data_IF_259184140345
#
_entry.id   IF_259184140345
#
_cell.length_a   1.000
_cell.length_b   1.000
_cell.length_c   1.000
_cell.angle_alpha   90.00
_cell.angle_beta   90.00
_cell.angle_gamma   90.00
#
_symmetry.space_group_name_H-M   'P 1'
#
loop_
_entity.id
_entity.type
_entity.pdbx_description
1 polymer ?
#
# COMPACT_ATOMS: atom_id res chain seq x y z
N UNK A 1 -0.24 -9.26 -2.62
CA UNK A 1 -1.13 -9.95 -3.30
C UNK A 1 -1.54 -8.91 -4.67
N UNK A 2 -1.51 -9.46 -5.38
CA UNK A 2 -1.76 -8.94 -6.54
C UNK A 2 -2.67 -9.80 -7.75
N UNK A 3 -3.16 -9.09 -8.77
CA UNK A 3 -3.96 -10.34 -9.49
C UNK A 3 -3.02 -10.48 -10.54
N UNK A 4 -2.78 -11.61 -11.46
CA UNK A 4 -2.21 -12.50 -12.80
C UNK A 4 -3.17 -12.58 -13.21
N UNK A 5 -3.22 -11.80 -14.42
CA UNK A 5 -3.93 -12.60 -15.48
C UNK A 5 -3.48 -13.58 -16.69
N UNK A 6 -4.10 -14.47 -17.14
CA UNK A 6 -3.44 -15.20 -18.15
C UNK A 6 -4.74 -15.69 -19.32
N UNK A 7 -3.85 -15.91 -20.41
CA UNK A 7 -4.69 -15.88 -21.66
C UNK A 7 -4.13 -17.34 -22.37
N UNK A 8 -5.31 -18.35 -21.99
CA UNK A 8 -5.18 -19.60 -22.34
C UNK A 8 -6.63 -20.05 -23.37
N UNK A 9 -6.00 -20.34 -24.81
CA UNK A 9 -7.24 -21.03 -25.65
C UNK A 9 -8.45 -20.27 -25.97
N UNK A 10 -7.96 -18.98 -25.71
CA UNK A 10 -8.99 -17.80 -26.08
C UNK A 10 -9.50 -17.09 -24.86
N UNK A 11 -9.45 -17.32 -23.91
CA UNK A 11 -10.31 -17.07 -22.77
C UNK A 11 -9.00 -16.94 -21.74
N UNK A 12 -9.68 -15.78 -20.85
CA UNK A 12 -9.14 -15.32 -20.12
C UNK A 12 -8.97 -15.73 -18.36
N UNK A 13 -8.05 -15.89 -17.41
CA UNK A 13 -8.13 -15.77 -16.69
C UNK A 13 -7.00 -15.55 -15.43
N UNK A 14 -7.98 -15.43 -14.02
CA UNK A 14 -7.56 -14.53 -12.99
C UNK A 14 -6.79 -15.55 -11.61
N UNK A 15 -5.75 -15.58 -11.66
CA UNK A 15 -4.76 -15.82 -10.18
C UNK A 15 -4.49 -15.02 -8.82
N UNK A 16 -4.78 -15.37 -8.16
CA UNK A 16 -4.40 -14.39 -7.06
C UNK A 16 -2.75 -14.53 -6.48
N UNK A 17 -1.56 -13.58 -6.96
CA UNK A 17 -0.26 -14.08 -6.68
C UNK A 17 0.08 -13.28 -5.45
N UNK A 18 0.64 -14.64 -4.64
CA UNK A 18 1.38 -13.87 -3.05
C UNK A 18 2.63 -14.35 -2.98
N UNK A 19 3.25 -13.88 -2.11
CA UNK A 19 4.74 -14.34 -1.53
C UNK A 19 4.16 -15.37 -0.08
N UNK A 20 4.21 -16.51 -0.03
CA UNK A 20 4.14 -17.49 1.41
C UNK A 20 5.77 -17.92 1.10
N UNK A 21 6.72 -17.02 2.52
CA UNK A 21 7.90 -17.20 2.32
C UNK A 21 8.58 -16.93 1.01
N UNK A 22 9.63 -18.13 0.52
CA UNK A 22 10.86 -17.50 -0.53
C UNK A 22 9.73 -17.91 -1.77
N UNK A 23 8.43 -18.94 -1.99
CA UNK A 23 7.97 -19.12 -2.79
C UNK A 23 6.91 -17.98 -3.36
N UNK A 24 6.35 -17.89 -4.46
CA UNK A 24 5.09 -17.34 -5.31
C UNK A 24 4.14 -18.15 -5.70
N UNK A 25 2.84 -17.99 -4.51
CA UNK A 25 1.89 -18.39 -4.76
C UNK A 25 0.88 -18.33 -5.82
N UNK A 26 0.25 -19.18 -6.98
CA UNK A 26 -0.77 -18.27 -8.14
C UNK A 26 -1.67 -19.10 -7.55
N UNK A 27 -2.77 -18.76 -6.81
CA UNK A 27 -4.16 -19.37 -6.48
C UNK A 27 -5.16 -19.02 -7.45
N UNK A 28 -5.66 -20.18 -8.29
CA UNK A 28 -6.76 -20.00 -9.58
C UNK A 28 -7.63 -18.91 -8.54
N UNK A 29 -8.29 -17.90 -9.74
CA UNK A 29 -9.92 -17.37 -8.97
C UNK A 29 -10.47 -17.60 -9.51
N UNK A 30 -10.59 -17.84 -11.29
CA UNK A 30 -11.75 -17.88 -12.22
C UNK A 30 -11.83 -17.58 -13.02
N UNK A 31 -12.64 -17.89 -14.29
CA UNK A 31 -12.59 -17.11 -15.37
C UNK A 31 -12.56 -15.76 -15.30
N UNK A 32 -11.91 -14.40 -16.36
CA UNK A 32 -12.21 -13.00 -16.41
C UNK A 32 -13.66 -12.73 -16.06
N UNK A 33 -14.28 -13.43 -17.15
CA UNK A 33 -15.85 -12.70 -17.33
C UNK A 33 -16.65 -13.61 -16.08
N UNK A 34 -16.54 -14.69 -14.86
CA UNK A 34 -17.41 -14.39 -14.21
C UNK A 34 -17.74 -13.27 -13.43
N UNK A 35 -18.65 -13.00 -13.05
CA UNK A 35 -19.11 -11.24 -12.04
C UNK A 35 -18.52 -11.69 -10.89
N UNK A 36 -17.98 -12.88 -10.37
CA UNK A 36 -17.63 -12.99 -8.96
C UNK A 36 -16.23 -12.61 -9.41
N UNK A 37 -15.17 -12.97 -9.96
CA UNK A 37 -13.77 -12.30 -10.35
C UNK A 37 -13.91 -10.84 -11.19
N UNK A 38 -14.80 -11.14 -12.07
CA UNK A 38 -14.85 -9.63 -12.38
C UNK A 38 -14.73 -8.12 -10.61
N UNK A 39 -15.41 -8.45 -9.93
CA UNK A 39 -15.93 -7.58 -8.72
C UNK A 39 -14.63 -8.12 -7.99
N UNK A 40 -14.28 -9.12 -7.64
CA UNK A 40 -13.07 -9.23 -6.96
C UNK A 40 -11.94 -8.16 -7.83
N UNK A 41 -11.35 -8.73 -8.88
CA UNK A 41 -10.46 -7.24 -9.55
C UNK A 41 -10.97 -5.87 -9.19
N UNK A 42 -11.99 -5.15 -9.40
CA UNK A 42 -12.45 -4.30 -9.07
C UNK A 42 -11.75 -3.78 -7.63
N UNK A 43 -11.99 -4.63 -7.20
CA UNK A 43 -12.12 -4.43 -5.42
C UNK A 43 -10.23 -4.32 -5.18
N UNK A 44 -9.94 -5.30 -5.75
CA UNK A 44 -8.38 -5.62 -5.37
C UNK A 44 -7.51 -3.92 -6.05
N UNK A 45 -8.60 -3.69 -7.40
CA UNK A 45 -7.56 -2.27 -8.18
C UNK A 45 -7.84 -1.03 -7.69
N UNK A 46 -9.57 -1.14 -6.89
CA UNK A 46 -9.75 0.30 -5.97
C UNK A 46 -8.80 0.04 -4.77
N UNK A 47 -8.39 -1.00 -4.14
CA UNK A 47 -7.47 -1.24 -3.32
C UNK A 47 -6.15 -0.88 -3.15
N UNK A 48 -6.14 -0.63 -4.47
CA UNK A 48 -4.23 -0.43 -5.33
C UNK A 48 -3.93 1.03 -5.27
N UNK A 49 -5.15 1.85 -5.00
CA UNK A 49 -5.08 3.71 -4.75
C UNK A 49 -5.46 4.12 -3.73
N UNK A 50 -4.95 5.37 -3.25
CA UNK A 50 -5.39 6.56 -2.08
C UNK A 50 -6.82 6.46 -2.27
N UNK A 51 -7.11 6.53 -0.83
CA UNK A 51 -9.04 6.62 -0.78
C UNK A 51 -9.13 8.16 -0.79
N UNK A 52 -9.90 8.78 -1.40
CA UNK A 52 -10.42 10.06 -1.57
C UNK A 52 -10.77 10.83 -0.30
N UNK A 53 -11.10 10.25 1.10
CA UNK A 53 -10.71 10.89 2.28
C UNK A 53 -9.74 11.45 2.61
N UNK A 54 -8.39 10.82 1.77
CA UNK A 54 -6.74 11.70 2.01
C UNK A 54 -6.53 12.40 1.33
N UNK A 55 -7.81 12.76 0.43
CA UNK A 55 -7.29 14.09 -1.03
C UNK A 55 -6.13 15.36 -0.65
N UNK A 56 -6.88 15.38 0.36
CA UNK A 56 -5.76 16.78 1.52
C UNK A 56 -4.37 16.68 1.83
N UNK A 57 -4.60 15.56 1.52
CA UNK A 57 -2.77 15.07 2.00
C UNK A 57 -1.84 15.18 1.05
N UNK A 58 -2.61 14.95 -0.38
CA UNK A 58 -1.98 15.11 -1.81
C UNK A 58 -2.06 15.92 -2.57
N UNK A 59 -2.62 17.16 -2.22
CA UNK A 59 -2.81 18.54 -2.75
C UNK A 59 -1.79 18.63 -4.24
N UNK A 60 -0.88 18.23 -4.32
CA UNK A 60 0.35 18.23 -5.12
C UNK A 60 0.07 17.29 -6.41
N UNK A 61 -0.39 16.61 -6.32
CA UNK A 61 -1.07 15.25 -7.32
C UNK A 61 -2.51 14.33 -7.18
N UNK A 62 -2.61 14.08 -8.43
CA UNK A 62 -3.52 13.21 -8.69
C UNK A 62 -4.26 12.40 -7.65
N UNK A 63 -4.50 11.99 -7.22
CA UNK A 63 -4.75 10.19 -6.25
C UNK A 63 -4.92 9.35 -7.63
N UNK A 64 -5.66 9.69 -8.62
CA UNK A 64 -5.41 8.66 -9.73
C UNK A 64 -4.10 8.09 -9.98
N UNK A 65 -3.17 9.14 -10.06
CA UNK A 65 -1.91 8.44 -10.21
C UNK A 65 -0.61 7.85 -9.25
N UNK A 66 -1.35 7.91 -8.14
CA UNK A 66 -0.83 7.59 -6.94
C UNK A 66 -1.40 6.24 -6.28
N UNK A 67 -0.50 5.31 -6.85
CA UNK A 67 -0.70 3.71 -6.63
C UNK A 67 0.02 2.80 -4.91
N UNK A 68 -0.38 2.85 -4.16
CA UNK A 68 -0.07 2.05 -2.87
C UNK A 68 1.21 1.54 -2.98
N UNK A 69 1.34 0.55 -3.16
CA UNK A 69 2.50 -0.22 -3.61
C UNK A 69 3.36 0.30 -4.22
N UNK A 70 3.29 1.25 -5.55
CA UNK A 70 4.84 1.72 -5.95
C UNK A 70 4.97 2.70 -5.59
N UNK A 71 4.36 4.14 -4.74
CA UNK A 71 4.79 4.62 -4.11
C UNK A 71 4.54 4.83 -2.15
N UNK A 72 4.59 3.89 -1.76
CA UNK A 72 4.98 3.46 -0.56
C UNK A 72 5.61 4.74 0.13
N UNK A 73 6.62 4.85 -0.10
CA UNK A 73 7.98 5.92 0.57
C UNK A 73 6.95 7.14 0.68
N UNK A 74 6.19 7.97 -0.72
CA UNK A 74 5.79 9.00 -0.66
C UNK A 74 4.44 8.88 0.24
N UNK A 75 3.73 8.25 -0.10
CA UNK A 75 2.53 7.84 1.14
C UNK A 75 2.74 7.98 2.16
N UNK A 76 3.66 7.42 3.02
CA UNK A 76 4.22 6.75 4.39
C UNK A 76 4.90 8.44 4.48
N UNK A 77 5.28 9.07 3.67
CA UNK A 77 5.63 10.48 3.83
C UNK A 77 4.85 11.28 4.36
N UNK A 78 4.13 11.15 3.57
CA UNK A 78 2.72 12.74 3.55
C UNK A 78 1.79 12.21 4.84
N UNK A 79 1.97 11.08 5.29
CA UNK A 79 1.05 10.73 6.28
C UNK A 79 1.76 11.62 7.71
N UNK A 80 3.32 10.75 7.94
CA UNK A 80 4.17 11.08 8.80
C UNK A 80 4.19 12.58 9.30
N UNK A 81 4.14 13.50 7.94
CA UNK A 81 4.05 14.58 8.49
C UNK A 81 2.75 15.68 8.83
N UNK A 82 2.05 15.31 7.96
CA UNK A 82 0.54 15.81 7.36
C UNK A 82 -0.84 15.24 8.31
N UNK A 83 -0.38 13.98 8.03
CA UNK A 83 -1.74 12.93 8.50
C UNK A 83 -2.62 13.15 9.93
N UNK A 84 -2.92 12.36 10.40
CA UNK A 84 -3.89 12.50 11.73
C UNK A 84 -3.73 10.86 12.29
N UNK A 85 -4.04 10.43 13.32
CA UNK A 85 -4.37 9.12 13.32
C UNK A 85 -4.87 8.10 12.94
N UNK A 86 -6.22 8.81 11.92
CA UNK A 86 -7.13 7.97 10.94
C UNK A 86 -6.54 7.42 10.02
N UNK A 87 -5.64 8.75 9.19
CA UNK A 87 -4.49 8.22 8.22
C UNK A 87 -3.46 7.00 8.68
N UNK A 88 -2.75 7.71 9.91
CA UNK A 88 -1.71 6.33 10.17
C UNK A 88 -2.26 4.59 10.41
N UNK A 89 -3.57 4.70 11.20
CA UNK A 89 -4.13 3.53 10.99
C UNK A 89 -4.46 2.92 9.43
N UNK A 90 -4.66 3.45 8.44
CA UNK A 90 -4.68 3.09 7.10
C UNK A 90 -3.63 3.00 6.55
N UNK A 91 -2.33 3.74 7.16
CA UNK A 91 -0.90 3.24 6.27
C UNK A 91 -0.64 1.81 7.42
N UNK A 92 -0.60 1.63 8.52
CA UNK A 92 -0.69 0.71 9.01
C UNK A 92 -1.38 -0.76 8.68
N UNK A 93 -2.30 -0.50 8.23
CA UNK A 93 -3.26 -1.30 7.39
C UNK A 93 -2.63 -2.33 6.20
N UNK A 94 -1.73 -1.68 5.66
CA UNK A 94 -1.22 -1.65 4.17
C UNK A 94 0.17 -2.28 4.49
N UNK A 95 1.00 -1.51 4.79
CA UNK A 95 2.38 -1.69 4.75
C UNK A 95 2.68 -1.90 6.44
N UNK A 96 3.39 -3.01 6.15
CA UNK A 96 4.32 -3.69 7.34
C UNK A 96 4.83 -2.64 8.25
N UNK A 97 4.82 -2.70 9.69
CA UNK A 97 6.05 -1.89 10.37
C UNK A 97 7.00 -1.02 9.77
N UNK A 98 8.09 -2.32 9.92
CA UNK A 98 9.24 -2.45 9.04
C UNK A 98 9.21 -1.42 8.20
N UNK A 99 8.11 -0.86 7.23
CA UNK A 99 8.60 -0.64 6.05
C UNK A 99 8.12 0.94 6.43
N UNK A 100 7.28 1.32 7.29
CA UNK A 100 7.07 2.65 7.82
C UNK A 100 8.10 3.24 8.58
N UNK A 101 9.14 2.04 9.50
CA UNK A 101 10.41 2.23 10.08
C UNK A 101 11.40 3.03 9.33
N UNK A 102 11.47 1.78 7.99
CA UNK A 102 12.29 2.39 6.76
C UNK A 102 12.14 3.97 6.50
N UNK A 103 10.74 3.97 6.48
CA UNK A 103 10.88 5.33 5.51
C UNK A 103 10.91 6.64 6.67
N UNK A 104 10.61 6.41 7.72
CA UNK A 104 10.96 7.38 9.05
C UNK A 104 12.91 7.62 8.83
N UNK A 105 13.49 6.47 8.96
CA UNK A 105 15.12 6.31 9.18
C UNK A 105 15.71 6.84 8.00
N UNK A 106 14.96 6.49 6.87
CA UNK A 106 15.40 6.86 4.99
C UNK A 106 15.13 8.02 4.77
N UNK A 107 13.99 8.72 4.91
CA UNK A 107 13.61 9.62 3.89
C UNK A 107 13.95 11.06 4.73
N UNK A 108 14.38 11.98 3.48
CA UNK A 108 14.59 13.36 3.79
C UNK A 108 13.71 14.26 3.68
N UNK A 109 12.50 13.95 3.77
CA UNK A 109 11.44 14.88 3.49
C UNK A 109 10.83 14.87 4.98
N UNK A 110 10.95 13.75 5.82
CA UNK A 110 10.31 13.76 7.12
C UNK A 110 11.53 14.61 7.59
N UNK A 111 11.04 15.88 8.57
CA UNK A 111 11.60 16.68 9.25
C UNK A 111 11.86 15.98 10.51
N UNK A 112 12.96 15.88 10.96
CA UNK A 112 13.43 15.68 12.23
C UNK A 112 12.77 16.04 13.65
N UNK A 113 11.86 16.83 13.42
CA UNK A 113 10.68 16.52 14.67
C UNK A 113 9.85 15.11 15.06
N UNK A 114 9.04 15.41 13.61
CA UNK A 114 8.90 13.84 13.37
C UNK A 114 9.20 12.89 13.55
N UNK A 115 10.53 12.88 12.81
CA UNK A 115 11.41 11.48 12.74
C UNK A 115 11.47 10.93 14.72
N UNK A 116 12.05 12.31 14.96
CA UNK A 116 11.74 11.78 16.56
C UNK A 116 10.85 11.56 17.26
N UNK A 117 9.31 12.11 17.03
CA UNK A 117 8.19 11.81 17.54
C UNK A 117 7.88 10.12 17.19
N UNK A 118 7.59 9.98 15.92
CA UNK A 118 7.70 8.51 15.92
C UNK A 118 8.42 7.66 15.92
N UNK A 119 9.87 7.59 15.82
CA UNK A 119 10.95 6.57 16.57
C UNK A 119 10.47 6.43 17.88
N UNK A 120 9.76 7.30 18.66
CA UNK A 120 9.53 6.90 20.32
C UNK A 120 8.16 6.29 19.75
N UNK A 121 7.27 6.51 18.96
CA UNK A 121 6.05 5.62 18.90
C UNK A 121 5.90 4.34 18.48
N UNK A 122 7.45 4.34 17.36
CA UNK A 122 7.62 2.87 17.39
C UNK A 122 8.27 1.70 18.04
N UNK A 123 8.48 2.57 19.21
CA UNK A 123 9.90 1.81 19.67
C UNK A 123 11.27 1.56 19.58
N UNK A 124 11.84 2.75 18.04
CA UNK A 124 13.29 2.55 17.62
C UNK A 124 13.82 3.43 18.25
N UNK A 125 13.58 4.71 19.11
CA UNK A 125 14.06 5.73 19.82
C UNK A 125 15.51 4.86 20.55
N UNK A 126 16.61 5.21 20.24
CA UNK A 126 17.74 4.42 21.26
C UNK A 126 17.30 5.33 22.45
N UNK A 127 17.52 4.43 23.87
CA UNK A 127 17.72 5.16 25.09
C UNK A 127 19.07 5.81 25.26
N UNK A 128 18.64 7.02 24.92
CA UNK A 128 20.42 7.87 24.57
C UNK A 128 20.47 8.29 26.49
#
# INVERSE_FOLDING_TARGET
>A
MSILLKKIGGKEYAYLAYRAGVRVVHKYLGPVESNRVAKKISEMKASEKVREEYRSLFWDTDLKNIHIRRNASYIIERILEMGDLSALKWIQGIYPARKIIEVIETSRKISQKSKNFWQIWFGTADAS
#
